data_IF_185825530511
#
_entry.id   IF_185825530511
#
_cell.length_a   1.000
_cell.length_b   1.000
_cell.length_c   1.000
_cell.angle_alpha   90.00
_cell.angle_beta   90.00
_cell.angle_gamma   90.00
#
_symmetry.space_group_name_H-M   'P 1'
#
loop_
_entity.id
_entity.type
_entity.pdbx_description
1 polymer ?
#
# COMPACT_ATOMS: atom_id res chain seq x y z
N UNK A 1 -66.29 36.68 -38.33
CA UNK A 1 -65.37 37.01 -36.96
C UNK A 1 -65.05 35.69 -36.81
N UNK A 2 -64.19 35.31 -36.59
CA UNK A 2 -62.73 34.37 -35.57
C UNK A 2 -63.44 32.88 -35.42
N UNK A 3 -62.47 32.58 -36.49
CA UNK A 3 -61.75 30.93 -35.60
C UNK A 3 -60.46 31.44 -34.51
N UNK A 4 -60.05 30.48 -33.46
CA UNK A 4 -59.11 29.67 -33.35
C UNK A 4 -59.74 28.16 -32.69
N UNK A 5 -59.10 27.72 -32.93
CA UNK A 5 -57.59 27.02 -33.11
C UNK A 5 -58.24 25.59 -31.71
N UNK A 6 -57.67 24.50 -32.36
CA UNK A 6 -57.50 23.34 -31.27
C UNK A 6 -56.02 22.92 -30.40
N UNK A 7 -56.46 23.33 -28.91
CA UNK A 7 -55.33 23.17 -28.10
C UNK A 7 -54.44 22.07 -27.80
N UNK A 8 -53.24 22.04 -28.35
CA UNK A 8 -51.99 20.73 -27.55
C UNK A 8 -52.01 20.79 -26.57
N UNK A 9 -52.18 19.54 -26.14
CA UNK A 9 -51.71 18.62 -24.67
C UNK A 9 -50.34 18.96 -24.28
N UNK A 10 -49.61 19.73 -23.91
CA UNK A 10 -48.34 19.77 -23.00
C UNK A 10 -47.90 18.40 -22.82
N UNK A 11 -47.16 17.39 -22.74
CA UNK A 11 -45.97 16.50 -21.84
C UNK A 11 -45.99 16.96 -20.61
N UNK A 12 -46.55 16.60 -19.46
CA UNK A 12 -46.22 16.21 -18.22
C UNK A 12 -44.96 16.24 -17.87
N UNK A 13 -43.86 17.47 -17.53
CA UNK A 13 -42.95 17.68 -16.76
C UNK A 13 -42.87 16.28 -15.47
N UNK A 14 -41.99 15.15 -15.75
CA UNK A 14 -41.41 14.47 -15.13
C UNK A 14 -40.16 14.38 -14.25
N UNK A 15 -41.10 15.35 -13.30
CA UNK A 15 -39.53 16.32 -12.36
C UNK A 15 -38.51 14.99 -11.66
N UNK A 16 -37.68 15.64 -12.41
CA UNK A 16 -36.07 14.79 -11.89
C UNK A 16 -36.26 14.89 -10.06
N UNK A 17 -36.73 14.29 -9.72
CA UNK A 17 -35.85 14.31 -7.64
C UNK A 17 -34.15 13.88 -8.07
N UNK A 18 -34.15 15.28 -7.81
CA UNK A 18 -32.36 14.94 -7.51
C UNK A 18 -32.58 14.54 -6.26
N UNK A 19 -32.21 13.28 -6.33
CA UNK A 19 -31.61 12.62 -5.09
C UNK A 19 -30.72 13.06 -4.24
N UNK A 20 -30.55 13.73 -3.61
CA UNK A 20 -28.60 13.68 -2.71
C UNK A 20 -28.43 12.43 -2.03
N UNK A 21 -27.19 12.05 -2.80
CA UNK A 21 -26.86 10.36 -2.06
C UNK A 21 -26.55 10.62 -0.85
N UNK A 22 -27.32 9.87 -0.02
CA UNK A 22 -26.98 10.07 1.26
C UNK A 22 -25.60 9.67 2.01
N UNK A 23 -25.20 10.94 2.03
CA UNK A 23 -23.81 10.81 2.77
C UNK A 23 -23.09 9.91 3.61
N UNK A 24 -24.36 9.25 4.34
CA UNK A 24 -23.80 8.86 5.64
C UNK A 24 -23.21 7.41 5.14
N UNK A 25 -23.57 6.91 4.35
CA UNK A 25 -22.72 5.03 3.95
C UNK A 25 -21.90 5.51 2.92
N UNK A 26 -21.03 6.08 2.65
CA UNK A 26 -19.63 6.33 2.23
C UNK A 26 -18.39 5.98 2.54
N UNK A 27 -18.58 6.01 4.18
CA UNK A 27 -17.65 5.66 5.29
C UNK A 27 -16.38 6.99 5.67
N UNK A 28 -15.99 7.02 6.62
CA UNK A 28 -15.26 8.33 6.82
C UNK A 28 -14.10 9.05 5.93
N UNK A 29 -13.51 7.52 5.01
CA UNK A 29 -12.66 8.01 3.57
C UNK A 29 -13.68 8.52 3.22
N UNK A 30 -14.62 8.19 2.27
CA UNK A 30 -15.42 8.93 1.24
C UNK A 30 -16.04 9.94 1.45
N UNK A 31 -16.18 10.38 2.74
CA UNK A 31 -16.91 11.73 2.89
C UNK A 31 -16.40 12.95 2.79
N UNK A 32 -14.37 12.55 2.71
CA UNK A 32 -13.51 13.91 3.14
C UNK A 32 -13.23 14.17 1.75
N UNK A 33 -13.81 13.34 0.72
CA UNK A 33 -13.01 13.25 -0.58
C UNK A 33 -13.89 14.27 -1.85
N UNK A 34 -15.18 14.30 -1.06
CA UNK A 34 -16.42 14.60 -2.24
C UNK A 34 -16.21 16.12 -2.35
N UNK A 35 -15.85 16.96 -3.25
CA UNK A 35 -16.36 18.36 -3.69
C UNK A 35 -16.79 18.76 -4.35
N UNK A 36 -17.38 17.81 -5.64
CA UNK A 36 -18.16 18.20 -6.57
C UNK A 36 -18.88 17.13 -7.01
N UNK A 37 -20.54 17.31 -6.99
CA UNK A 37 -21.38 16.16 -7.54
C UNK A 37 -21.60 16.29 -8.69
N UNK A 38 -21.02 15.14 -9.35
CA UNK A 38 -21.06 14.92 -10.92
C UNK A 38 -22.14 13.38 -11.03
N UNK A 39 -22.64 13.00 -11.74
CA UNK A 39 -24.02 11.71 -12.24
C UNK A 39 -22.84 11.28 -13.25
N UNK A 40 -22.66 9.77 -12.91
CA UNK A 40 -22.12 8.81 -13.57
C UNK A 40 -23.07 8.46 -15.08
N UNK A 41 -22.19 8.84 -16.32
CA UNK A 41 -22.54 8.70 -17.33
C UNK A 41 -23.07 8.00 -17.65
N UNK A 42 -24.48 7.86 -18.30
CA UNK A 42 -26.09 6.74 -18.95
C UNK A 42 -24.94 6.21 -19.67
N UNK A 43 -25.43 4.43 -19.81
CA UNK A 43 -25.16 4.24 -20.93
C UNK A 43 -26.01 4.16 -22.02
N UNK A 44 -24.91 4.69 -22.77
CA UNK A 44 -25.58 5.05 -24.48
C UNK A 44 -26.10 3.49 -24.82
N UNK A 45 -27.40 3.90 -25.67
CA UNK A 45 -28.34 2.48 -26.53
C UNK A 45 -27.74 2.08 -27.51
N UNK A 46 -27.02 1.48 -28.00
CA UNK A 46 -26.46 1.41 -29.03
C UNK A 46 -25.08 1.46 -30.03
N UNK A 47 -24.29 0.61 -30.61
CA UNK A 47 -23.10 1.07 -30.93
C UNK A 47 -22.29 1.52 -31.62
N UNK A 48 -20.97 1.62 -31.13
CA UNK A 48 -19.93 2.07 -31.80
C UNK A 48 -19.06 2.38 -31.35
N UNK A 49 -18.10 1.07 -30.67
CA UNK A 49 -16.79 1.28 -30.23
C UNK A 49 -15.58 1.16 -31.70
N UNK A 50 -15.26 2.06 -32.21
CA UNK A 50 -13.90 2.45 -33.05
C UNK A 50 -12.43 1.56 -32.24
N UNK A 51 -12.02 0.76 -33.24
CA UNK A 51 -11.08 -0.01 -33.21
C UNK A 51 -9.74 1.18 -32.65
N UNK A 52 -9.57 1.27 -31.89
CA UNK A 52 -8.36 2.58 -31.74
C UNK A 52 -6.44 1.50 -31.44
N UNK A 53 -6.41 0.84 -32.82
CA UNK A 53 -5.48 0.33 -32.94
C UNK A 53 -4.95 1.70 -33.75
N UNK A 54 -3.88 2.60 -32.91
CA UNK A 54 -2.60 3.18 -33.17
C UNK A 54 -2.29 3.91 -31.89
N UNK A 55 -2.61 3.63 -30.76
CA UNK A 55 -1.75 4.26 -29.39
C UNK A 55 -0.83 2.94 -29.50
N UNK A 56 0.60 4.06 -29.58
CA UNK A 56 1.84 3.22 -29.12
C UNK A 56 1.52 2.70 -27.74
N UNK A 57 1.46 1.65 -27.57
CA UNK A 57 1.61 1.20 -26.35
C UNK A 57 2.75 1.75 -25.34
N UNK A 58 2.39 2.38 -24.19
CA UNK A 58 3.74 3.36 -23.86
C UNK A 58 4.76 1.84 -22.83
N UNK A 59 5.59 1.94 -24.08
CA UNK A 59 6.83 0.72 -23.75
C UNK A 59 7.78 1.77 -23.66
N UNK A 60 8.21 2.34 -22.54
CA UNK A 60 9.72 2.49 -21.99
C UNK A 60 9.36 2.80 -20.28
N UNK A 61 9.34 1.44 -19.36
CA UNK A 61 9.44 1.37 -18.01
C UNK A 61 10.03 -0.02 -17.50
N UNK A 62 10.34 -0.93 -18.28
CA UNK A 62 10.92 -2.12 -18.66
C UNK A 62 11.96 -1.86 -17.85
N UNK A 63 12.96 -1.22 -18.34
CA UNK A 63 14.27 -1.27 -18.38
C UNK A 63 14.94 -0.90 -17.30
N UNK A 64 14.14 0.50 -16.92
CA UNK A 64 14.66 1.51 -15.72
C UNK A 64 14.35 0.47 -14.35
N UNK A 65 12.87 -0.29 -14.10
CA UNK A 65 12.61 -1.46 -13.34
C UNK A 65 13.53 -2.52 -13.40
N UNK A 66 14.64 -3.05 -14.55
CA UNK A 66 15.56 -3.91 -14.40
C UNK A 66 16.72 -3.37 -13.51
N UNK A 67 16.56 -2.42 -14.25
CA UNK A 67 17.97 -1.44 -13.64
C UNK A 67 17.78 -1.39 -12.03
N UNK A 68 16.90 -1.04 -11.56
CA UNK A 68 16.92 -0.75 -10.46
C UNK A 68 16.76 -1.92 -9.00
N UNK A 69 15.68 -3.19 -9.91
CA UNK A 69 16.06 -4.16 -9.26
C UNK A 69 17.66 -4.99 -9.13
N UNK A 70 18.19 -4.56 -10.18
CA UNK A 70 19.47 -5.44 -10.33
C UNK A 70 20.55 -4.39 -9.24
N UNK A 71 20.13 -3.04 -9.41
CA UNK A 71 21.09 -2.03 -8.55
C UNK A 71 21.53 -2.44 -7.69
N UNK A 72 19.69 -2.51 -6.46
CA UNK A 72 18.98 -3.06 -5.45
C UNK A 72 19.44 -4.87 -5.25
N UNK A 73 19.56 -5.52 -5.95
CA UNK A 73 19.96 -6.82 -5.58
C UNK A 73 21.42 -6.58 -5.29
N UNK A 74 22.34 -6.15 -6.29
CA UNK A 74 24.26 -6.24 -6.03
C UNK A 74 24.36 -5.33 -4.62
N UNK A 75 23.55 -4.23 -4.10
CA UNK A 75 23.35 -3.67 -2.30
C UNK A 75 23.26 -4.69 -2.05
N UNK A 76 22.33 -5.54 -1.91
CA UNK A 76 21.94 -6.43 -1.01
C UNK A 76 22.63 -7.40 -1.07
N UNK A 77 23.37 -8.05 -1.92
CA UNK A 77 24.74 -8.98 -2.58
C UNK A 77 26.10 -8.51 -1.61
N UNK A 78 26.35 -7.25 -1.46
CA UNK A 78 27.54 -7.00 -0.96
C UNK A 78 27.02 -6.25 0.27
N UNK A 79 25.87 -6.21 1.00
CA UNK A 79 25.57 -6.24 2.33
C UNK A 79 25.51 -7.44 2.95
N UNK A 80 25.28 -8.95 2.56
CA UNK A 80 25.28 -9.54 2.82
C UNK A 80 26.49 -10.45 2.89
N UNK A 81 27.62 -10.38 1.27
CA UNK A 81 28.96 -10.68 1.52
C UNK A 81 29.79 -10.17 2.95
N UNK A 82 29.60 -8.55 3.00
CA UNK A 82 30.15 -7.92 4.29
C UNK A 82 29.87 -8.10 5.37
N UNK A 83 28.44 -8.56 5.96
CA UNK A 83 28.10 -9.55 6.99
C UNK A 83 28.68 -10.93 6.93
N UNK A 84 28.83 -11.46 6.10
CA UNK A 84 29.17 -12.78 5.96
C UNK A 84 30.92 -12.84 5.89
N UNK A 85 31.42 -11.75 5.87
CA UNK A 85 32.96 -11.68 6.17
C UNK A 85 33.43 -11.04 7.79
N UNK A 86 32.40 -10.02 8.25
CA UNK A 86 32.50 -9.83 9.64
C UNK A 86 31.83 -10.99 10.38
N UNK A 87 30.71 -11.65 10.35
CA UNK A 87 30.02 -12.80 11.48
C UNK A 87 30.97 -14.02 11.15
N UNK A 88 31.53 -14.41 9.59
CA UNK A 88 31.76 -15.29 9.76
C UNK A 88 31.13 -16.44 8.99
N UNK A 89 31.21 -17.24 8.12
CA UNK A 89 30.27 -17.96 7.06
C UNK A 89 29.32 -18.85 7.65
N UNK A 90 29.78 -19.41 8.77
CA UNK A 90 29.02 -20.26 9.83
C UNK A 90 27.66 -19.48 10.36
N UNK A 91 28.55 -18.67 11.35
CA UNK A 91 27.34 -17.86 11.65
C UNK A 91 26.34 -16.72 11.17
N UNK A 92 26.95 -16.54 9.79
CA UNK A 92 26.04 -16.07 9.30
C UNK A 92 24.92 -16.74 8.43
N UNK A 93 25.03 -17.99 8.28
CA UNK A 93 24.27 -18.93 7.93
C UNK A 93 23.34 -19.14 8.44
N UNK A 94 23.50 -19.01 10.03
CA UNK A 94 22.61 -19.92 11.10
C UNK A 94 21.53 -18.68 11.07
N UNK A 95 22.17 -16.79 11.46
CA UNK A 95 21.59 -15.72 11.87
C UNK A 95 20.59 -15.70 10.83
N UNK A 96 20.88 -15.70 9.15
CA UNK A 96 20.45 -15.66 7.84
C UNK A 96 18.95 -16.64 8.29
N UNK A 97 19.27 -18.06 8.26
CA UNK A 97 18.14 -18.90 8.61
C UNK A 97 17.54 -18.27 9.45
N UNK A 98 17.50 -18.06 10.69
CA UNK A 98 16.83 -17.70 12.08
C UNK A 98 15.92 -16.47 11.56
N UNK A 99 16.57 -15.16 11.12
CA UNK A 99 15.66 -14.08 10.54
C UNK A 99 14.69 -13.99 9.13
N UNK A 100 14.72 -15.11 8.61
CA UNK A 100 13.82 -16.13 7.40
C UNK A 100 12.32 -16.20 8.23
N UNK A 101 12.52 -16.39 9.36
CA UNK A 101 11.34 -16.75 10.78
C UNK A 101 10.57 -15.53 11.07
N UNK A 102 11.33 -13.84 11.25
CA UNK A 102 10.23 -12.90 11.50
C UNK A 102 9.58 -12.30 10.23
N UNK A 103 10.92 -12.65 9.33
CA UNK A 103 10.68 -12.20 7.51
C UNK A 103 9.05 -12.68 7.44
N UNK A 104 9.19 -13.73 7.49
CA UNK A 104 8.14 -15.00 7.26
C UNK A 104 6.67 -14.63 7.79
N UNK A 105 6.98 -14.19 9.09
CA UNK A 105 5.51 -13.98 9.98
C UNK A 105 4.73 -12.05 9.27
N UNK A 106 6.29 -11.25 9.48
CA UNK A 106 5.81 -9.93 8.72
C UNK A 106 5.27 -9.83 7.49
N UNK A 107 5.59 -10.72 6.44
CA UNK A 107 5.59 -10.94 4.89
C UNK A 107 3.96 -11.40 4.79
N UNK A 108 3.59 -12.56 5.51
CA UNK A 108 2.54 -13.25 5.85
C UNK A 108 1.08 -12.25 6.78
N UNK A 109 1.71 -11.41 7.36
CA UNK A 109 1.06 -10.12 7.82
C UNK A 109 0.69 -8.92 6.56
N UNK A 110 1.64 -8.65 6.32
CA UNK A 110 1.41 -7.90 4.89
C UNK A 110 0.54 -8.55 3.99
N UNK A 111 0.78 -9.52 3.18
CA UNK A 111 -0.36 -10.25 2.40
C UNK A 111 -1.39 -10.73 2.57
N UNK A 112 -1.69 -10.70 4.21
CA UNK A 112 -3.22 -10.17 4.60
C UNK A 112 -3.43 -9.18 4.68
N UNK A 113 -2.92 -8.22 4.23
CA UNK A 113 -3.30 -7.02 4.23
C UNK A 113 -3.62 -6.87 3.14
N UNK A 114 -2.97 -7.18 2.06
CA UNK A 114 -2.76 -7.00 0.59
C UNK A 114 -4.07 -7.78 -0.20
N UNK A 115 -4.59 -8.60 0.37
CA UNK A 115 -5.10 -9.76 0.04
C UNK A 115 -6.55 -9.16 -1.01
N UNK A 116 -6.61 -7.59 -0.99
CA UNK A 116 -7.60 -7.78 -1.95
C UNK A 116 -7.55 -6.84 -3.50
N UNK A 117 -6.23 -6.80 -3.17
CA UNK A 117 -5.46 -6.40 -5.00
C UNK A 117 -4.00 -6.11 -4.90
N UNK A 118 -3.39 -7.24 -5.23
CA UNK A 118 -2.13 -7.91 -4.74
C UNK A 118 -1.20 -6.89 -5.70
N UNK A 119 -0.34 -6.20 -4.71
CA UNK A 119 0.57 -5.47 -5.09
C UNK A 119 1.18 -6.04 -6.15
N UNK A 120 2.12 -5.20 -7.58
CA UNK A 120 2.66 -6.21 -8.10
C UNK A 120 3.94 -6.30 -7.70
N UNK A 121 4.64 -7.55 -7.79
CA UNK A 121 5.62 -9.08 -7.23
C UNK A 121 6.69 -7.93 -7.39
N UNK A 122 7.14 -7.22 -8.61
CA UNK A 122 8.19 -6.41 -8.75
C UNK A 122 8.60 -5.31 -8.01
N UNK A 123 7.96 -4.62 -7.76
CA UNK A 123 7.50 -3.52 -6.64
C UNK A 123 7.28 -4.21 -5.34
N UNK A 124 7.15 -4.96 -4.99
CA UNK A 124 7.00 -5.65 -3.65
C UNK A 124 9.26 -6.02 -3.27
N UNK A 125 9.46 -6.71 -4.28
CA UNK A 125 10.70 -6.99 -4.56
C UNK A 125 11.33 -5.68 -4.42
N UNK A 126 11.25 -4.90 -5.07
CA UNK A 126 12.24 -3.82 -5.23
C UNK A 126 11.88 -2.93 -3.24
N UNK A 127 11.10 -3.34 -2.79
CA UNK A 127 10.79 -2.39 -2.02
C UNK A 127 11.43 -3.30 -0.31
N UNK A 128 11.45 -4.62 -0.83
CA UNK A 128 11.93 -5.28 0.19
C UNK A 128 13.90 -5.44 0.14
N UNK A 129 14.24 -5.57 -1.36
CA UNK A 129 15.48 -5.39 -1.33
C UNK A 129 16.01 -3.75 -0.82
N UNK A 130 15.21 -2.91 -1.62
CA UNK A 130 16.16 -1.30 -1.24
C UNK A 130 16.00 -1.37 0.51
N UNK A 131 15.03 -2.04 1.20
CA UNK A 131 14.97 -2.16 2.73
C UNK A 131 16.77 -3.00 2.97
N UNK A 132 16.16 -4.18 2.80
CA UNK A 132 17.12 -5.28 3.25
C UNK A 132 18.39 -4.93 3.13
N UNK A 133 19.37 -3.90 1.76
CA UNK A 133 20.13 -3.35 1.46
C UNK A 133 20.78 -2.05 1.33
N UNK A 134 19.75 -1.02 0.63
CA UNK A 134 19.83 0.20 0.31
C UNK A 134 19.64 0.81 1.94
N UNK A 135 18.80 0.66 2.42
CA UNK A 135 18.65 1.41 3.61
C UNK A 135 19.35 0.95 4.78
N UNK A 136 20.15 -0.46 4.83
CA UNK A 136 21.07 -0.38 5.55
C UNK A 136 22.64 -0.04 5.11
N UNK A 137 22.50 0.60 4.25
CA UNK A 137 24.26 1.00 3.35
C UNK A 137 23.48 2.79 3.74
N UNK A 138 22.86 3.37 3.60
CA UNK A 138 22.11 4.86 4.39
C UNK A 138 22.67 5.13 5.13
N UNK A 139 21.78 3.93 6.07
CA UNK A 139 22.68 4.00 7.56
C UNK A 139 23.57 3.68 8.22
N UNK A 140 24.51 2.84 7.76
CA UNK A 140 25.81 3.22 8.02
C UNK A 140 26.19 4.19 7.95
N UNK A 141 26.54 4.97 6.43
CA UNK A 141 27.45 5.89 5.78
C UNK A 141 26.60 7.35 6.41
N UNK A 142 25.40 7.25 6.96
CA UNK A 142 24.80 8.60 7.20
C UNK A 142 25.21 8.47 9.00
N UNK A 143 25.08 7.48 9.81
CA UNK A 143 24.80 7.20 10.83
C UNK A 143 25.91 7.98 11.94
N UNK A 144 27.59 7.72 11.55
CA UNK A 144 28.47 8.36 12.48
C UNK A 144 28.28 10.07 12.32
N UNK A 145 27.80 10.83 10.63
CA UNK A 145 27.67 12.46 10.77
C UNK A 145 26.91 12.39 11.52
N UNK A 146 25.19 11.95 11.96
CA UNK A 146 23.99 11.90 12.74
C UNK A 146 25.12 12.17 14.24
N UNK A 147 25.33 11.20 14.47
CA UNK A 147 25.89 11.21 15.75
C UNK A 147 26.57 12.16 16.19
N UNK A 148 27.53 12.18 15.26
CA UNK A 148 28.45 13.46 16.08
C UNK A 148 27.70 15.11 15.69
N UNK A 149 26.93 15.24 14.62
CA UNK A 149 26.15 16.47 14.83
C UNK A 149 25.14 16.42 15.90
N UNK A 150 24.38 15.29 16.64
CA UNK A 150 23.97 15.81 17.82
C UNK A 150 24.58 15.69 18.53
N UNK A 151 25.73 14.93 18.85
CA UNK A 151 26.16 15.06 20.29
C UNK A 151 26.80 16.17 20.14
N UNK A 152 27.25 17.15 19.19
CA UNK A 152 27.72 18.36 19.34
C UNK A 152 26.36 19.34 19.86
N UNK A 153 25.08 18.82 19.13
CA UNK A 153 23.64 19.78 19.86
C UNK A 153 23.36 19.87 20.90
N UNK A 154 23.26 18.24 21.65
CA UNK A 154 23.09 17.51 23.13
C UNK A 154 23.79 17.31 23.60
N UNK A 155 24.85 18.41 24.10
CA UNK A 155 26.59 18.02 25.07
C UNK A 155 26.20 17.64 26.12
N UNK A 156 24.66 17.72 26.68
CA UNK A 156 24.32 17.13 27.91
C UNK A 156 23.62 15.90 27.91
N UNK A 157 23.75 15.06 26.84
CA UNK A 157 22.82 13.39 26.72
C UNK A 157 23.61 12.53 26.46
N UNK A 158 23.43 11.59 27.08
CA UNK A 158 24.56 10.28 26.80
C UNK A 158 24.68 10.22 25.42
N UNK A 159 25.80 9.53 24.88
CA UNK A 159 25.95 8.72 23.75
C UNK A 159 25.38 7.69 23.78
N UNK A 160 24.90 6.88 24.76
CA UNK A 160 24.17 5.39 24.82
C UNK A 160 22.74 5.65 24.56
N UNK A 161 22.33 7.15 24.62
CA UNK A 161 20.61 7.54 24.17
C UNK A 161 21.06 8.19 22.77
N UNK A 162 22.18 8.84 22.51
CA UNK A 162 22.13 9.52 21.42
C UNK A 162 22.33 8.59 20.18
N UNK A 163 22.96 7.58 20.11
CA UNK A 163 23.52 6.59 18.70
C UNK A 163 21.72 6.18 18.72
N UNK A 164 21.30 5.02 20.17
CA UNK A 164 20.81 3.59 19.57
C UNK A 164 19.02 4.59 19.67
N UNK A 165 18.80 5.88 20.67
CA UNK A 165 17.57 6.12 20.68
C UNK A 165 16.94 7.66 19.80
N UNK A 166 18.05 8.25 19.34
CA UNK A 166 17.58 9.31 18.51
C UNK A 166 18.13 8.98 16.99
N UNK A 167 19.78 8.89 16.73
CA UNK A 167 20.66 8.88 15.35
C UNK A 167 19.65 7.71 14.38
N UNK A 168 19.81 6.36 15.42
CA UNK A 168 19.35 4.82 14.97
C UNK A 168 17.77 5.40 14.19
N UNK A 169 17.02 5.31 15.17
CA UNK A 169 14.99 6.02 14.49
C UNK A 169 15.05 7.06 13.27
N UNK A 170 16.19 7.77 13.60
CA UNK A 170 15.99 9.15 12.26
C UNK A 170 16.73 8.62 11.14
N UNK A 171 17.52 8.28 11.21
CA UNK A 171 18.23 7.73 9.95
C UNK A 171 17.81 6.77 9.30
N UNK A 172 17.57 5.39 9.76
CA UNK A 172 16.83 4.64 9.87
C UNK A 172 15.70 4.71 9.24
N UNK A 173 14.51 5.69 9.81
CA UNK A 173 13.39 5.45 8.95
C UNK A 173 13.09 6.61 7.79
N UNK A 174 13.80 7.32 7.71
CA UNK A 174 14.26 8.17 6.82
C UNK A 174 15.11 7.16 5.81
N UNK A 175 15.73 6.52 5.67
CA UNK A 175 16.65 5.47 4.79
C UNK A 175 15.27 4.92 4.14
N UNK A 176 14.73 4.07 4.95
CA UNK A 176 13.17 2.90 4.63
C UNK A 176 12.38 4.16 3.75
N UNK A 177 12.34 5.17 4.04
CA UNK A 177 11.28 6.41 3.71
C UNK A 177 11.68 6.79 2.19
N UNK A 178 12.81 6.59 1.94
CA UNK A 178 13.30 7.12 0.72
C UNK A 178 12.87 5.99 -0.57
N UNK A 179 12.92 4.69 -0.07
CA UNK A 179 12.65 3.84 -0.52
C UNK A 179 10.96 3.57 -1.29
N UNK A 180 10.45 4.11 -0.40
CA UNK A 180 8.83 4.07 -0.34
C UNK A 180 8.83 5.64 -0.98
N UNK A 181 9.26 6.31 -1.16
CA UNK A 181 9.11 7.84 -2.03
C UNK A 181 9.80 7.46 -3.23
N UNK A 182 10.59 6.48 -3.24
CA UNK A 182 11.09 6.47 -5.15
C UNK A 182 9.51 5.59 -5.33
N UNK A 183 9.07 4.62 -4.88
CA UNK A 183 7.90 3.99 -5.18
C UNK A 183 6.94 4.58 -5.29
N UNK A 184 6.48 5.38 -4.70
CA UNK A 184 5.86 6.44 -4.99
C UNK A 184 6.00 7.43 -6.72
N UNK A 185 7.31 7.74 -7.14
CA UNK A 185 7.56 8.43 -8.02
C UNK A 185 7.91 7.38 -9.04
N UNK A 186 7.94 6.34 -9.34
CA UNK A 186 8.65 5.48 -10.24
C UNK A 186 7.01 4.45 -10.43
N UNK A 187 6.50 4.06 -9.33
CA UNK A 187 4.83 3.43 -9.14
C UNK A 187 3.76 3.84 -9.15
N UNK A 188 3.98 5.08 -8.96
CA UNK A 188 2.51 6.07 -8.93
C UNK A 188 1.47 5.44 -9.46
N UNK A 189 1.47 5.03 -10.82
CA UNK A 189 -0.27 4.22 -10.72
C UNK A 189 -0.15 3.03 -9.94
N UNK A 190 0.14 2.50 -9.30
CA UNK A 190 -0.30 1.14 -8.09
C UNK A 190 -0.22 1.67 -6.51
N UNK A 191 -0.25 3.12 -6.67
CA UNK A 191 -0.61 3.89 -5.26
C UNK A 191 -1.90 4.68 -5.09
N UNK A 192 -3.16 3.67 -5.00
CA UNK A 192 -4.45 3.81 -5.66
C UNK A 192 -5.17 4.14 -4.01
N UNK A 193 -4.42 3.99 -2.89
CA UNK A 193 -4.82 3.90 -1.40
C UNK A 193 -3.58 4.02 -0.32
N UNK A 194 -4.39 4.36 0.55
CA UNK A 194 -3.27 4.18 2.36
C UNK A 194 -2.96 2.66 2.31
N UNK A 195 -4.09 1.57 1.99
CA UNK A 195 -3.46 -0.28 1.77
C UNK A 195 -1.80 -0.15 1.22
N UNK A 196 -2.26 0.21 0.01
CA UNK A 196 -1.01 -0.22 -0.76
C UNK A 196 0.32 1.28 -0.19
N UNK A 197 0.13 2.12 0.34
CA UNK A 197 1.06 2.38 0.94
C UNK A 197 1.57 1.88 2.29
N UNK A 198 0.80 1.36 2.88
CA UNK A 198 1.03 0.75 4.07
C UNK A 198 2.13 -0.90 3.76
N UNK A 199 1.45 -1.43 2.70
CA UNK A 199 1.93 -2.56 2.29
C UNK A 199 3.64 -2.38 1.57
N UNK A 200 3.66 -1.41 0.79
CA UNK A 200 5.12 -1.11 0.01
C UNK A 200 6.29 -0.35 1.81
N UNK A 201 5.50 0.44 2.23
CA UNK A 201 6.09 0.60 3.28
C UNK A 201 6.32 -0.36 4.42
N UNK A 202 5.66 -1.24 4.51
CA UNK A 202 5.81 -1.97 5.78
C UNK A 202 7.00 -3.75 4.68
N UNK A 203 6.45 -3.29 3.40
CA UNK A 203 7.71 -4.60 2.83
C UNK A 203 9.18 -3.84 3.25
N UNK A 204 9.55 -2.61 2.54
CA UNK A 204 10.80 -1.85 2.98
C UNK A 204 11.45 -2.39 4.06
N UNK A 205 10.39 -2.07 5.08
CA UNK A 205 10.81 -1.92 6.78
C UNK A 205 10.92 -3.53 7.27
N UNK A 206 10.43 -4.37 6.46
CA UNK A 206 10.75 -5.74 6.61
C UNK A 206 11.63 -6.23 5.89
N UNK A 207 12.01 -5.59 5.13
CA UNK A 207 13.58 -6.01 4.42
C UNK A 207 14.80 -5.49 5.11
N UNK A 208 13.85 -4.25 5.67
CA UNK A 208 15.44 -3.31 6.85
C UNK A 208 15.94 -4.47 8.00
N UNK A 209 14.74 -4.69 8.40
CA UNK A 209 14.44 -5.58 9.93
C UNK A 209 15.30 -7.13 9.79
N UNK A 210 15.07 -7.97 8.54
CA UNK A 210 15.54 -8.93 8.14
C UNK A 210 17.45 -9.14 8.26
N UNK A 211 17.87 -7.67 7.72
CA UNK A 211 19.15 -7.40 7.64
C UNK A 211 19.73 -7.26 8.76
N UNK A 212 18.94 -6.84 9.75
CA UNK A 212 19.28 -6.17 11.06
C UNK A 212 19.34 -7.14 12.26
N UNK A 213 18.08 -8.19 11.74
CA UNK A 213 18.10 -9.09 13.03
C UNK A 213 19.30 -10.01 12.77
N UNK A 214 19.89 -10.49 11.34
CA UNK A 214 20.84 -11.02 11.09
C UNK A 214 22.46 -10.52 12.00
N UNK A 215 22.52 -9.14 11.65
CA UNK A 215 23.82 -8.33 12.36
C UNK A 215 23.27 -8.83 14.47
N UNK A 216 21.94 -8.47 14.96
CA UNK A 216 21.93 -8.70 16.29
C UNK A 216 21.83 -10.37 16.63
N UNK A 217 21.20 -11.28 15.61
CA UNK A 217 22.04 -12.64 16.37
C UNK A 217 23.07 -13.07 16.00
N UNK A 218 24.12 -12.46 14.74
CA UNK A 218 25.80 -12.32 14.53
C UNK A 218 26.21 -12.27 15.59
N UNK A 219 26.04 -10.33 15.91
CA UNK A 219 26.55 -10.53 17.73
C UNK A 219 26.59 -10.90 18.58
N UNK A 220 25.15 -11.74 19.19
CA UNK A 220 25.00 -12.96 20.26
C UNK A 220 25.85 -13.71 19.95
N UNK A 221 25.89 -14.15 18.46
CA UNK A 221 26.92 -15.53 18.14
C UNK A 221 28.53 -15.25 18.73
N UNK A 222 28.75 -13.86 18.49
CA UNK A 222 30.05 -13.82 18.15
C UNK A 222 30.45 -13.44 19.72
N UNK A 223 29.88 -12.64 20.47
CA UNK A 223 30.18 -12.21 21.64
C UNK A 223 29.96 -13.21 23.01
N UNK A 224 28.47 -13.50 22.83
CA UNK A 224 28.44 -14.72 24.31
C UNK A 224 28.78 -15.97 23.92
N UNK A 225 28.87 -16.82 22.52
CA UNK A 225 28.85 -18.29 21.76
C UNK A 225 28.27 -19.09 22.63
N UNK A 226 27.01 -18.54 23.41
CA UNK A 226 25.94 -19.28 24.03
C UNK A 226 24.72 -19.31 23.21
N UNK A 227 24.50 -20.46 23.18
CA UNK A 227 23.37 -20.93 22.48
C UNK A 227 22.07 -20.46 23.34
N UNK A 228 22.08 -19.73 24.71
CA UNK A 228 21.36 -19.51 25.14
C UNK A 228 20.95 -18.14 25.01
N UNK A 229 22.40 -17.10 25.28
CA UNK A 229 22.14 -15.92 24.74
C UNK A 229 21.55 -15.67 22.84
N UNK A 230 21.31 -16.44 22.43
CA UNK A 230 21.37 -16.21 21.33
C UNK A 230 19.49 -16.55 21.10
N UNK A 231 18.85 -17.52 21.80
CA UNK A 231 17.82 -17.57 21.36
C UNK A 231 17.16 -16.67 22.28
N UNK A 232 17.84 -16.13 22.94
CA UNK A 232 17.13 -14.86 24.26
C UNK A 232 17.27 -13.57 22.87
N UNK A 233 18.03 -13.45 22.11
CA UNK A 233 18.12 -12.45 21.33
C UNK A 233 16.83 -12.29 20.16
N UNK A 234 17.01 -14.12 19.49
CA UNK A 234 16.10 -14.44 18.65
C UNK A 234 14.78 -14.30 19.14
N UNK A 235 14.01 -14.47 20.67
CA UNK A 235 12.83 -14.16 20.73
C UNK A 235 12.85 -12.65 21.21
N UNK A 236 13.48 -11.80 22.15
CA UNK A 236 13.38 -10.68 22.07
C UNK A 236 13.04 -9.65 21.19
N UNK A 237 14.42 -9.85 19.77
CA UNK A 237 14.29 -9.39 18.50
C UNK A 237 13.52 -9.92 17.64
N UNK A 238 13.23 -11.15 17.61
CA UNK A 238 13.05 -11.87 16.69
C UNK A 238 11.49 -12.35 16.25
N UNK A 239 10.83 -12.22 17.43
CA UNK A 239 9.40 -12.27 17.23
C UNK A 239 8.60 -11.22 18.49
N UNK A 240 8.95 -10.76 19.46
CA UNK A 240 8.70 -9.09 19.91
C UNK A 240 8.97 -8.10 19.16
N UNK A 241 9.92 -7.88 18.47
CA UNK A 241 10.52 -6.87 18.04
C UNK A 241 10.17 -6.12 16.40
N UNK A 242 10.06 -7.57 15.73
CA UNK A 242 9.82 -6.89 14.32
C UNK A 242 9.23 -6.59 13.90
N UNK A 243 7.66 -6.25 14.80
CA UNK A 243 6.51 -5.97 14.19
C UNK A 243 6.80 -4.35 14.18
N UNK A 244 7.72 -4.09 15.29
CA UNK A 244 7.61 -2.66 15.37
C UNK A 244 7.83 -1.95 13.98
N UNK A 245 9.24 -2.21 13.71
CA UNK A 245 9.61 -1.45 12.36
C UNK A 245 8.73 -1.62 10.98
N UNK A 246 8.13 -2.74 10.91
CA UNK A 246 6.87 -2.93 9.74
C UNK A 246 5.64 -1.70 10.39
N UNK A 247 4.99 -1.68 11.40
CA UNK A 247 4.05 -0.95 11.85
C UNK A 247 4.28 0.52 11.65
N UNK A 248 5.89 1.21 12.64
CA UNK A 248 6.49 2.30 12.34
C UNK A 248 6.27 2.97 10.67
N UNK A 249 6.95 1.95 9.85
CA UNK A 249 7.62 2.74 8.42
C UNK A 249 6.15 2.86 7.64
N UNK A 250 4.90 1.84 8.35
CA UNK A 250 3.49 1.58 7.57
C UNK A 250 3.03 3.01 7.48
N UNK A 251 3.52 3.46 9.18
CA UNK A 251 2.89 5.17 9.37
C UNK A 251 3.23 5.97 8.14
N UNK A 252 4.59 5.89 7.61
CA UNK A 252 4.56 6.54 6.37
C UNK A 252 4.08 6.44 5.64
N UNK A 253 4.13 5.27 5.17
CA UNK A 253 3.19 4.80 4.08
C UNK A 253 1.82 4.86 3.71
N UNK A 254 0.75 4.92 4.78
CA UNK A 254 -0.28 5.46 5.05
C UNK A 254 -0.22 6.84 4.55
N UNK A 255 0.25 7.30 4.83
CA UNK A 255 0.41 9.19 4.84
C UNK A 255 0.31 9.18 3.63
N UNK A 256 1.32 8.83 3.22
CA UNK A 256 1.76 8.86 1.46
C UNK A 256 0.69 8.30 0.41
N UNK A 257 0.42 6.89 0.89
CA UNK A 257 -0.90 6.53 0.25
C UNK A 257 -2.24 7.28 -0.10
N UNK A 258 -2.37 7.74 1.65
CA UNK A 258 -3.74 9.10 1.98
C UNK A 258 -3.23 10.06 0.97
N UNK A 259 -2.11 10.82 0.91
CA UNK A 259 -2.14 11.93 -0.29
C UNK A 259 -2.30 11.84 -1.20
N UNK A 260 -1.61 10.77 -1.76
CA UNK A 260 -1.59 10.01 -3.13
C UNK A 260 -3.03 9.88 -3.78
N UNK A 261 -4.13 9.67 -2.81
CA UNK A 261 -5.93 9.26 -3.27
C UNK A 261 -6.51 10.35 -3.43
N UNK A 262 -5.92 11.47 -2.87
CA UNK A 262 -6.81 13.32 -2.88
C UNK A 262 -5.85 13.50 -4.18
N UNK A 263 -4.99 13.37 -5.03
CA UNK A 263 -4.26 14.08 -5.73
C UNK A 263 -3.11 14.72 -5.07
N UNK A 264 -2.23 15.51 -5.86
CA UNK A 264 -1.55 16.86 -5.29
C UNK A 264 -0.08 16.82 -6.79
N UNK A 265 0.47 17.50 -6.46
CA UNK A 265 1.92 17.86 -6.96
C UNK A 265 3.20 17.59 -5.99
N UNK A 266 4.33 17.66 -6.12
CA UNK A 266 5.47 17.10 -6.11
C UNK A 266 5.63 17.68 -4.60
N UNK A 267 5.02 19.00 -4.04
CA UNK A 267 4.70 19.86 -3.09
C UNK A 267 3.80 18.97 -1.91
N UNK A 268 2.72 18.34 -2.48
CA UNK A 268 2.16 17.81 -1.06
C UNK A 268 2.57 16.23 -0.88
N UNK A 269 3.10 15.33 -2.12
CA UNK A 269 4.36 14.41 -1.44
C UNK A 269 5.14 14.46 -0.92
N UNK A 270 6.17 15.79 -0.79
CA UNK A 270 6.86 16.00 0.14
C UNK A 270 6.42 16.30 1.53
N UNK A 271 5.77 17.16 1.74
CA UNK A 271 4.75 17.43 2.45
C UNK A 271 4.50 16.05 3.50
N UNK A 272 3.71 15.36 2.62
CA UNK A 272 3.35 13.92 3.27
C UNK A 272 4.17 13.13 3.72
N UNK A 273 5.28 12.86 3.22
CA UNK A 273 6.59 12.33 3.59
C UNK A 273 7.51 12.67 4.62
N UNK A 274 7.21 14.57 4.78
CA UNK A 274 7.47 14.96 6.08
C UNK A 274 6.86 14.52 7.24
N UNK A 275 5.36 14.64 6.86
CA UNK A 275 4.57 14.46 8.22
C UNK A 275 4.04 12.96 8.16
N UNK A 276 4.40 12.07 7.66
CA UNK A 276 4.68 10.66 7.95
C UNK A 276 5.87 10.41 8.68
N UNK A 277 6.80 10.64 8.22
CA UNK A 277 7.96 10.19 8.87
C UNK A 277 7.90 10.48 10.24
N UNK A 278 7.69 11.84 10.83
CA UNK A 278 7.30 11.92 12.04
C UNK A 278 6.50 11.05 13.29
N UNK A 279 5.55 10.73 12.82
CA UNK A 279 5.22 9.36 13.15
C UNK A 279 5.89 8.12 13.26
N UNK A 280 6.85 7.86 12.38
CA UNK A 280 7.62 6.93 12.20
C UNK A 280 8.83 6.68 13.27
N UNK A 281 9.42 7.97 13.05
CA UNK A 281 10.69 7.97 13.57
C UNK A 281 9.97 8.56 15.17
N UNK A 282 8.92 8.77 15.80
CA UNK A 282 9.02 9.00 17.34
C UNK A 282 8.23 7.46 17.75
N UNK A 283 7.80 6.53 16.94
CA UNK A 283 6.95 5.61 17.60
C UNK A 283 8.77 4.32 17.49
N UNK A 284 9.23 4.81 16.73
CA UNK A 284 11.29 3.88 16.46
C UNK A 284 11.19 4.46 17.90
N UNK A 285 11.86 5.53 17.87
CA UNK A 285 12.49 6.38 19.15
C UNK A 285 11.77 5.74 20.55
N UNK A 286 10.54 5.77 20.37
CA UNK A 286 10.17 5.07 21.35
C UNK A 286 9.89 3.57 21.96
N UNK A 287 10.30 2.85 21.20
CA UNK A 287 10.62 1.84 21.17
C UNK A 287 11.89 1.23 21.13
N UNK A 288 12.84 1.97 20.74
CA UNK A 288 14.33 1.98 21.14
C UNK A 288 14.58 2.37 22.50
N UNK A 289 13.94 3.79 22.84
CA UNK A 289 14.29 4.39 24.22
C UNK A 289 13.36 3.71 25.39
N UNK A 290 12.07 2.74 25.28
CA UNK A 290 11.39 2.52 26.28
C UNK A 290 11.65 2.03 27.38
N UNK A 291 12.31 0.89 27.07
CA UNK A 291 13.01 0.07 28.14
C UNK A 291 14.30 0.88 28.96
N UNK A 292 15.09 1.90 27.71
CA UNK A 292 16.19 2.44 29.21
C UNK A 292 15.95 4.05 30.01
N UNK A 293 14.54 4.43 29.26
CA UNK A 293 14.37 5.65 29.77
C UNK A 293 12.63 5.78 30.61
N UNK A 294 11.71 4.58 30.21
CA UNK A 294 10.70 4.88 30.82
C UNK A 294 10.27 3.82 31.74
N UNK A 295 10.48 2.44 31.67
CA UNK A 295 10.43 1.03 31.75
C UNK A 295 11.52 0.20 32.12
N UNK A 296 11.62 0.00 33.38
CA UNK A 296 12.96 -1.21 33.70
C UNK A 296 12.81 -2.61 33.32
N UNK A 297 11.43 -3.37 32.94
CA UNK A 297 11.33 -4.32 32.80
C UNK A 297 10.49 -4.33 31.44
N UNK A 298 11.13 -5.38 30.36
CA UNK A 298 11.03 -5.45 28.96
C UNK A 298 9.20 -6.08 29.01
N UNK A 299 9.10 -7.03 29.61
CA UNK A 299 7.43 -7.93 29.15
C UNK A 299 6.32 -6.76 29.82
N UNK A 300 6.44 -5.73 30.90
CA UNK A 300 5.71 -4.70 31.24
C UNK A 300 5.80 -3.72 30.10
N UNK A 301 6.93 -3.09 29.66
CA UNK A 301 7.00 -2.48 28.10
C UNK A 301 6.34 -2.69 27.34
N UNK A 302 6.38 -3.77 26.83
CA UNK A 302 5.52 -4.90 25.84
C UNK A 302 4.12 -4.61 25.83
N UNK A 303 3.56 -5.80 26.68
CA UNK A 303 2.45 -5.76 27.24
C UNK A 303 1.66 -4.32 27.53
N UNK A 304 2.34 -3.03 27.83
CA UNK A 304 1.41 -1.88 27.94
C UNK A 304 1.61 -0.80 26.89
N UNK A 305 2.69 -1.12 26.35
CA UNK A 305 2.86 0.09 25.18
C UNK A 305 2.65 -0.90 24.16
N UNK A 306 3.55 -1.93 23.67
CA UNK A 306 3.67 -2.19 22.40
C UNK A 306 2.17 -3.11 21.82
N UNK A 307 1.67 -3.65 22.91
CA UNK A 307 0.71 -4.87 22.55
C UNK A 307 -0.78 -3.93 22.21
N UNK A 308 -1.08 -2.87 23.32
CA UNK A 308 -1.61 -1.55 22.70
C UNK A 308 -1.89 -0.59 21.80
N UNK A 309 -0.60 -0.46 20.88
CA UNK A 309 -0.28 -0.12 19.93
C UNK A 309 -0.21 -1.00 18.39
N UNK A 310 0.04 -2.38 18.90
CA UNK A 310 -0.07 -2.85 17.99
C UNK A 310 -1.72 -3.23 17.41
N UNK A 311 -2.48 -3.65 18.65
CA UNK A 311 -3.92 -3.21 18.38
C UNK A 311 -4.22 -1.95 17.51
N UNK A 312 -3.96 -1.35 17.72
CA UNK A 312 -4.33 -0.11 17.55
C UNK A 312 -4.09 -0.23 15.70
N UNK A 313 -3.18 -0.62 15.40
CA UNK A 313 -2.47 -0.37 14.01
C UNK A 313 -3.43 -1.60 13.62
N UNK A 314 -3.67 -2.89 14.04
CA UNK A 314 -4.27 -3.86 13.21
C UNK A 314 -6.12 -3.39 13.29
N UNK A 315 -6.09 -2.69 14.72
CA UNK A 315 -7.92 -2.31 14.39
C UNK A 315 -7.75 -1.21 12.79
N UNK A 316 -6.82 -0.27 13.24
CA UNK A 316 -6.57 0.95 11.91
C UNK A 316 -6.89 0.07 10.91
N UNK A 317 -5.92 -0.75 10.25
CA UNK A 317 -5.81 -1.54 9.07
C UNK A 317 -6.90 -2.13 8.66
N UNK A 318 -7.94 -2.95 9.71
CA UNK A 318 -9.24 -3.31 9.87
C UNK A 318 -10.34 -2.20 9.21
N UNK A 319 -10.55 -1.49 9.86
CA UNK A 319 -11.16 -0.05 9.50
C UNK A 319 -10.54 0.56 8.32
N UNK A 320 -9.91 0.54 7.79
CA UNK A 320 -9.29 0.98 6.16
C UNK A 320 -9.53 0.45 5.16
N UNK A 321 -10.18 -1.02 5.65
CA UNK A 321 -10.25 -2.16 4.67
C UNK A 321 -11.81 -1.84 4.59
N UNK A 322 -12.62 -2.16 5.48
CA UNK A 322 -13.69 -2.11 5.63
C UNK A 322 -13.91 -0.41 5.08
N UNK A 323 -13.47 0.30 4.86
CA UNK A 323 -14.12 1.81 4.48
C UNK A 323 -13.86 1.77 3.04
N UNK A 324 -12.48 1.03 2.40
CA UNK A 324 -12.03 1.24 0.91
C UNK A 324 -13.67 -0.18 0.27
N UNK A 325 -14.02 -1.06 1.07
CA UNK A 325 -14.80 -1.71 0.15
C UNK A 325 -16.23 -1.18 0.57
N UNK A 326 -16.58 -0.19 1.52
CA UNK A 326 -17.90 0.56 1.27
C UNK A 326 -17.94 1.99 0.04
N UNK A 327 -16.59 2.11 0.10
CA UNK A 327 -16.21 2.71 -0.77
C UNK A 327 -16.21 2.08 -2.39
N UNK A 328 -15.71 1.36 -2.42
CA UNK A 328 -15.69 0.55 -4.01
C UNK A 328 -17.26 0.62 -3.77
N UNK A 329 -17.99 -0.25 -3.11
CA UNK A 329 -19.37 -0.46 -3.13
C UNK A 329 -20.21 0.66 -3.41
N UNK A 330 -19.93 2.00 -3.25
CA UNK A 330 -20.67 2.96 -2.95
C UNK A 330 -20.36 3.88 -4.67
N UNK A 331 -19.25 3.76 -5.26
CA UNK A 331 -18.84 4.16 -6.40
C UNK A 331 -19.31 3.44 -7.55
N UNK A 332 -19.17 1.80 -7.36
CA UNK A 332 -19.57 0.83 -8.30
C UNK A 332 -21.05 1.24 -8.31
N UNK A 333 -21.78 1.18 -7.36
CA UNK A 333 -23.13 1.74 -6.84
C UNK A 333 -23.62 2.60 -8.05
N UNK A 334 -22.98 3.66 -7.82
CA UNK A 334 -23.14 4.93 -9.34
C UNK A 334 -23.83 4.35 -10.56
N UNK A 335 -22.42 3.15 -11.01
CA UNK A 335 -22.66 2.76 -12.04
C UNK A 335 -23.57 1.76 -12.08
N UNK A 336 -24.03 0.78 -11.61
CA UNK A 336 -25.15 0.26 -11.45
C UNK A 336 -26.30 0.62 -11.68
N UNK A 337 -26.49 1.68 -11.09
CA UNK A 337 -27.97 2.80 -11.25
C UNK A 337 -27.70 3.63 -13.01
N UNK A 338 -26.53 3.46 -13.27
CA UNK A 338 -26.42 4.37 -14.29
C UNK A 338 -26.52 3.24 -15.59
N UNK A 339 -26.58 1.58 -15.29
CA UNK A 339 -26.95 0.47 -16.63
C UNK A 339 -25.37 -0.28 -16.84
N UNK A 340 -24.80 -0.08 -16.20
CA UNK A 340 -23.31 -0.62 -16.22
C UNK A 340 -22.98 -2.02 -15.45
N UNK A 341 -23.35 -1.85 -14.28
CA UNK A 341 -23.02 -2.78 -13.66
C UNK A 341 -24.46 -3.49 -12.82
N UNK A 342 -24.65 -4.90 -12.31
CA UNK A 342 -25.96 -4.94 -11.80
C UNK A 342 -25.62 -4.88 -10.38
N UNK A 343 -26.34 -4.63 -9.06
CA UNK A 343 -25.89 -4.78 -7.88
C UNK A 343 -26.21 -5.91 -7.50
N UNK A 344 -25.76 -6.79 -7.92
CA UNK A 344 -25.09 -8.59 -7.41
C UNK A 344 -23.59 -8.38 -8.01
N UNK A 345 -23.21 -7.83 -9.11
CA UNK A 345 -22.05 -7.56 -9.44
C UNK A 345 -21.33 -6.71 -8.81
N UNK A 346 -22.04 -5.36 -8.45
CA UNK A 346 -21.42 -4.80 -7.27
C UNK A 346 -20.93 -5.28 -6.09
N UNK A 347 -21.89 -6.12 -5.76
CA UNK A 347 -21.49 -6.82 -4.13
C UNK A 347 -20.46 -8.31 -4.73
N UNK A 348 -20.31 -8.54 -5.46
CA UNK A 348 -19.28 -9.55 -5.94
C UNK A 348 -17.96 -8.89 -6.08
N UNK A 349 -18.37 -7.67 -6.79
CA UNK A 349 -16.90 -7.04 -6.93
C UNK A 349 -16.20 -6.34 -5.80
N UNK A 350 -17.00 -5.98 -4.87
CA UNK A 350 -16.70 -4.97 -3.59
C UNK A 350 -16.66 -6.00 -2.07
N UNK A 351 -16.40 -7.60 -2.73
CA UNK A 351 -16.74 -8.24 -1.52
C UNK A 351 -15.19 -9.44 -1.94
N UNK A 352 -14.81 -9.61 -1.19
CA UNK A 352 -13.64 -10.61 -1.08
C UNK A 352 -14.43 -12.41 -1.77
N UNK A 353 -14.83 -12.67 -0.55
CA UNK A 353 -15.98 -13.92 -1.29
C UNK A 353 -16.23 -13.95 -2.70
N UNK A 354 -16.87 -12.62 -2.95
CA UNK A 354 -17.53 -12.42 -4.16
C UNK A 354 -16.24 -12.53 -5.44
N UNK A 355 -15.63 -12.03 -5.26
CA UNK A 355 -14.46 -12.20 -6.17
C UNK A 355 -13.73 -13.57 -6.32
N UNK A 356 -13.61 -14.24 -5.35
CA UNK A 356 -12.87 -15.60 -4.67
C UNK A 356 -14.00 -16.21 -5.62
N UNK A 357 -15.52 -16.50 -5.55
CA UNK A 357 -16.52 -17.47 -6.06
C UNK A 357 -16.58 -17.29 -7.41
N UNK A 358 -15.76 -15.88 -7.58
CA UNK A 358 -16.32 -15.26 -9.07
C UNK A 358 -14.84 -16.06 -10.04
N UNK A 359 -14.01 -15.61 -9.39
CA UNK A 359 -12.39 -16.35 -10.47
C UNK A 359 -13.00 -17.67 -9.92
N UNK A 360 -13.36 -18.78 -9.32
CA UNK A 360 -13.50 -19.93 -9.09
C UNK A 360 -14.27 -20.80 -10.08
N UNK A 361 -15.90 -19.86 -10.40
CA UNK A 361 -16.48 -20.36 -11.59
C UNK A 361 -15.84 -19.85 -12.56
N UNK A 362 -15.66 -18.82 -12.76
CA UNK A 362 -14.65 -18.60 -14.05
C UNK A 362 -13.38 -18.92 -14.43
N UNK A 363 -12.55 -19.72 -13.74
CA UNK A 363 -12.01 -21.40 -13.50
C UNK A 363 -12.50 -22.32 -14.04
N UNK A 364 -13.41 -22.54 -13.78
CA UNK A 364 -14.47 -23.83 -13.81
C UNK A 364 -14.78 -23.96 -15.49
N UNK A 365 -15.06 -22.76 -16.05
CA UNK A 365 -15.50 -22.17 -17.49
C UNK A 365 -14.17 -21.69 -18.59
N UNK A 366 -12.98 -21.84 -17.74
CA UNK A 366 -11.85 -20.90 -18.74
C UNK A 366 -11.61 -19.88 -18.55
N UNK A 367 -12.11 -19.10 -17.90
CA UNK A 367 -12.86 -17.47 -18.30
C UNK A 367 -11.95 -16.71 -16.96
N UNK A 368 -10.95 -17.44 -16.09
CA UNK A 368 -10.50 -17.17 -15.03
C UNK A 368 -9.46 -15.74 -15.72
N UNK A 369 -8.77 -15.44 -16.57
CA UNK A 369 -8.03 -14.71 -16.77
C UNK A 369 -8.57 -12.97 -17.13
N UNK A 370 -9.59 -13.35 -17.83
CA UNK A 370 -10.80 -12.38 -17.77
C UNK A 370 -11.18 -11.74 -16.83
N UNK A 371 -11.84 -12.98 -16.13
CA UNK A 371 -12.46 -12.42 -15.11
C UNK A 371 -11.34 -11.57 -13.76
N UNK A 372 -10.35 -12.27 -13.68
CA UNK A 372 -9.07 -11.34 -13.40
C UNK A 372 -8.98 -9.93 -13.81
N UNK A 373 -8.76 -9.63 -15.46
CA UNK A 373 -8.99 -8.52 -16.41
C UNK A 373 -10.12 -7.49 -14.94
N UNK A 374 -11.55 -8.28 -15.34
CA UNK A 374 -12.75 -7.39 -15.32
C UNK A 374 -12.89 -7.50 -13.74
N UNK A 375 -12.24 -7.88 -12.70
CA UNK A 375 -12.21 -7.47 -11.25
C UNK A 375 -11.67 -6.21 -10.80
N UNK A 376 -10.19 -6.28 -11.57
CA UNK A 376 -9.27 -5.02 -11.50
C UNK A 376 -9.62 -3.91 -12.91
N UNK A 377 -10.34 -3.70 -13.20
CA UNK A 377 -11.34 -2.73 -14.41
C UNK A 377 -12.08 -2.27 -13.24
N UNK A 378 -12.84 -2.84 -12.70
CA UNK A 378 -13.95 -2.31 -12.17
C UNK A 378 -13.46 -1.75 -10.70
N UNK A 379 -12.24 -2.36 -9.99
CA UNK A 379 -11.60 -1.35 -9.12
C UNK A 379 -11.49 -0.30 -9.41
N UNK A 380 -10.44 -0.55 -10.77
CA UNK A 380 -9.53 1.16 -11.22
C UNK A 380 -11.32 2.07 -11.29
N UNK A 381 -12.49 1.68 -11.81
CA UNK A 381 -13.75 2.62 -12.22
C UNK A 381 -13.66 3.38 -11.09
N UNK A 382 -14.18 1.86 -10.14
CA UNK A 382 -14.54 3.07 -8.45
C UNK A 382 -13.29 3.94 -8.26
N UNK A 383 -11.87 3.41 -8.48
CA UNK A 383 -10.64 4.69 -8.40
C UNK A 383 -10.72 5.92 -8.76
N UNK A 384 -10.95 5.87 -10.18
CA UNK A 384 -11.08 6.82 -11.40
C UNK A 384 -12.35 7.53 -10.71
N UNK A 385 -13.15 7.23 -10.44
CA UNK A 385 -14.84 8.16 -10.42
C UNK A 385 -14.62 8.66 -8.60
N UNK A 386 -13.80 8.18 -7.88
CA UNK A 386 -13.14 8.95 -6.80
C UNK A 386 -12.52 9.84 -7.17
N UNK A 387 -10.99 9.72 -8.01
CA UNK A 387 -10.66 10.82 -8.12
C UNK A 387 -11.23 11.89 -8.42
N UNK A 388 -11.85 11.78 -9.41
CA UNK A 388 -13.04 12.95 -10.44
C UNK A 388 -13.60 13.76 -9.48
N UNK A 389 -14.35 13.19 -8.44
CA UNK A 389 -14.75 13.45 -7.15
C UNK A 389 -14.37 14.49 -6.25
N UNK A 390 -12.98 14.20 -6.18
CA UNK A 390 -11.90 14.73 -5.17
C UNK A 390 -11.37 16.27 -6.04
N UNK A 391 -11.91 16.59 -7.12
CA UNK A 391 -12.03 17.73 -8.24
C UNK A 391 -10.68 17.82 -8.90
N UNK A 392 -10.12 16.86 -9.77
CA UNK A 392 -8.74 16.99 -10.44
C UNK A 392 -8.85 16.41 -12.19
N UNK A 393 -8.27 17.21 -12.78
CA UNK A 393 -8.21 16.75 -14.31
C UNK A 393 -9.10 16.26 -14.74
N UNK A 394 -10.21 16.78 -14.72
CA UNK A 394 -11.81 16.18 -14.91
C UNK A 394 -11.65 15.52 -16.35
N UNK A 395 -11.26 16.08 -17.75
CA UNK A 395 -11.18 15.85 -18.63
C UNK A 395 -10.09 14.61 -19.15
N UNK A 396 -9.00 14.10 -18.54
CA UNK A 396 -8.42 12.95 -18.64
C UNK A 396 -8.83 12.07 -17.72
N UNK A 397 -9.54 12.16 -16.90
CA UNK A 397 -10.42 11.12 -15.77
C UNK A 397 -11.89 10.57 -16.64
N UNK A 398 -12.28 11.71 -17.33
CA UNK A 398 -13.74 11.33 -17.49
C UNK A 398 -13.20 10.38 -19.08
N UNK A 399 -12.15 11.14 -19.98
CA UNK A 399 -11.57 9.83 -21.16
C UNK A 399 -11.49 8.43 -20.37
N UNK A 400 -10.44 8.48 -19.42
CA UNK A 400 -10.23 6.98 -18.94
C UNK A 400 -10.96 6.20 -18.00
N UNK A 401 -12.24 6.71 -17.66
CA UNK A 401 -13.62 6.45 -16.99
C UNK A 401 -14.38 5.95 -18.22
N UNK A 402 -14.51 6.19 -19.33
CA UNK A 402 -15.07 5.91 -20.55
C UNK A 402 -14.43 4.51 -21.43
N UNK A 403 -13.01 4.48 -21.23
CA UNK A 403 -11.90 3.29 -21.45
C UNK A 403 -12.31 2.48 -20.67
N UNK A 404 -12.05 2.46 -19.45
CA UNK A 404 -12.31 1.13 -18.38
C UNK A 404 -13.90 0.94 -18.18
N UNK A 405 -14.71 1.85 -18.82
CA UNK A 405 -16.42 1.11 -18.75
C UNK A 405 -16.36 0.05 -19.94
N UNK A 406 -16.02 0.90 -21.08
CA UNK A 406 -15.64 -0.28 -22.66
C UNK A 406 -14.83 -1.33 -22.30
N UNK A 407 -13.61 -1.09 -21.32
CA UNK A 407 -13.07 -2.34 -21.05
C UNK A 407 -13.83 -3.40 -20.19
N UNK A 408 -14.20 -2.84 -19.12
CA UNK A 408 -15.43 -4.14 -18.19
C UNK A 408 -16.24 -4.47 -19.36
N UNK A 409 -17.08 -3.88 -20.09
CA UNK A 409 -18.06 -4.60 -20.97
C UNK A 409 -17.55 -5.63 -22.07
N UNK A 410 -16.87 -5.15 -22.55
CA UNK A 410 -15.43 -6.18 -23.71
C UNK A 410 -15.58 -7.32 -22.50
N UNK A 411 -14.94 -7.07 -21.45
CA UNK A 411 -14.11 -8.25 -20.97
C UNK A 411 -15.30 -9.31 -20.31
N UNK A 412 -17.10 -8.43 -19.75
CA UNK A 412 -17.55 -9.40 -19.25
C UNK A 412 -18.54 -10.18 -20.28
N UNK A 413 -18.08 -9.58 -21.81
CA UNK A 413 -18.81 -9.79 -22.98
C UNK A 413 -17.82 -11.53 -23.23
N UNK A 414 -16.79 -11.33 -23.09
CA UNK A 414 -15.74 -12.15 -23.77
C UNK A 414 -15.75 -13.78 -22.34
N UNK A 415 -16.14 -13.45 -20.96
CA UNK A 415 -16.56 -14.09 -20.00
C UNK A 415 -17.57 -15.11 -20.13
N UNK A 416 -18.65 -14.81 -20.66
CA UNK A 416 -20.25 -15.11 -21.12
C UNK A 416 -19.61 -15.98 -22.15
N UNK A 417 -18.96 -15.64 -23.51
CA UNK A 417 -18.83 -16.12 -24.62
C UNK A 417 -17.97 -17.54 -23.96
N UNK A 418 -16.92 -17.34 -23.19
CA UNK A 418 -16.37 -18.71 -23.14
C UNK A 418 -16.81 -19.45 -22.11
N UNK A 419 -18.05 -19.03 -21.27
CA UNK A 419 -19.12 -19.86 -20.47
C UNK A 419 -19.91 -20.45 -21.46
N UNK A 420 -20.41 -20.07 -22.46
CA UNK A 420 -20.93 -20.41 -23.57
C UNK A 420 -21.07 -21.63 -24.25
N UNK A 421 -19.53 -21.43 -24.63
CA UNK A 421 -18.73 -22.64 -25.41
C UNK A 421 -18.71 -23.95 -25.44
N UNK A 422 -19.74 -24.80 -26.03
CA UNK A 422 -19.14 -26.15 -25.41
C UNK A 422 -17.92 -26.88 -24.92
N UNK A 423 -17.87 -27.41 -24.30
CA UNK A 423 -16.33 -28.30 -23.98
C UNK A 423 -16.43 -29.74 -24.47
#
# INVERSE_FOLDING_TARGET
>A
MNNPGPGGGEPRDVGHQQYAPDRQDQGWWGTTTVRQHRSAPLRPGGPASRPVWDQPAPRRRGVLNVILVVVAALVVAAVLLLLSLSLGPSAFILCGILALVPLGICLLGLRWIDRWDPEPRGALLFAFLWGAGTSVVVTLLLGTYVVELLGSALTTTSPDLIGPVLQAPLVEEFAKGLGVLILVYTRRSHFDGPVDGIVYAGTVAAGFAFTENIVYFGSAVVESGNAAAVVGVFILRGLFSPFAHVMFTSLLGFVLGFALSRGGGNARILGAFVLGLIPAIAGHMLWNGGTLVLFHDFFLFYLVVQVPLFVAAVIAVVLLRRSERRLTESRLGDYARAGWFTPEEVRMLATRPGRSQALAWAGSVGARQEMRGFIRTASRIAYTRQRMLGGRRDADYAAEERVLLDEATQRRARIFQLASTPR
#
